data_IF_724896901741
#
_entry.id   IF_724896901741
#
_cell.length_a   1.000
_cell.length_b   1.000
_cell.length_c   1.000
_cell.angle_alpha   90.00
_cell.angle_beta   90.00
_cell.angle_gamma   90.00
#
_symmetry.space_group_name_H-M   'P 1'
#
loop_
_entity.id
_entity.type
_entity.pdbx_description
1 polymer ?
#
# COMPACT_ATOMS: atom_id res chain seq x y z
N UNK A 1 4.46 -26.37 10.38
CA UNK A 1 4.63 -26.18 9.48
C UNK A 1 4.92 -24.72 9.49
N UNK A 2 6.42 -24.10 8.98
CA UNK A 2 6.85 -22.97 9.78
C UNK A 2 6.46 -22.06 8.62
N UNK A 3 5.46 -20.74 9.21
CA UNK A 3 4.91 -19.77 8.40
C UNK A 3 6.20 -18.94 7.69
N UNK A 4 6.71 -18.42 6.61
CA UNK A 4 7.60 -17.57 6.25
C UNK A 4 6.46 -16.40 6.08
N UNK A 5 7.48 -15.23 7.06
CA UNK A 5 6.82 -13.95 6.63
C UNK A 5 7.99 -12.80 5.98
N UNK A 6 7.23 -11.97 5.48
CA UNK A 6 8.40 -11.09 4.54
C UNK A 6 8.04 -10.02 5.46
N UNK A 7 8.58 -9.45 5.99
CA UNK A 7 8.81 -7.67 6.44
C UNK A 7 9.72 -6.61 5.83
N UNK A 8 8.82 -5.40 5.83
CA UNK A 8 9.83 -4.66 5.24
C UNK A 8 10.59 -3.67 6.73
N UNK A 9 11.68 -2.98 6.58
CA UNK A 9 12.03 -2.40 7.73
C UNK A 9 12.58 -1.48 6.87
N UNK A 10 12.35 0.11 7.28
CA UNK A 10 13.32 1.20 6.60
C UNK A 10 13.87 1.50 7.76
N UNK A 11 15.44 2.12 7.72
CA UNK A 11 16.06 2.67 8.80
C UNK A 11 15.99 4.30 8.60
N UNK A 12 15.00 4.74 9.88
CA UNK A 12 14.71 6.22 10.22
C UNK A 12 15.25 6.25 11.41
N UNK A 13 15.00 5.45 12.34
CA UNK A 13 14.87 6.03 14.04
C UNK A 13 16.05 4.75 14.13
N UNK A 14 16.73 4.40 16.06
CA UNK A 14 17.38 3.69 16.39
C UNK A 14 17.08 2.76 16.99
N UNK A 15 15.83 1.65 16.66
CA UNK A 15 15.06 0.73 16.82
C UNK A 15 15.53 -0.20 15.26
N UNK A 16 15.22 0.84 14.59
CA UNK A 16 15.03 0.64 12.71
C UNK A 16 16.45 0.22 12.53
N UNK A 17 16.97 1.03 12.59
CA UNK A 17 18.91 0.93 12.25
C UNK A 17 19.35 -0.23 12.85
N UNK A 18 18.87 -0.48 14.83
CA UNK A 18 19.33 -1.64 14.90
C UNK A 18 18.95 -3.34 14.33
N UNK A 19 17.68 -2.72 13.89
CA UNK A 19 16.89 -4.30 13.16
C UNK A 19 17.43 -4.38 11.78
N UNK A 20 18.50 -3.28 11.32
CA UNK A 20 19.14 -3.39 9.64
C UNK A 20 20.55 -3.91 10.07
N UNK A 21 21.28 -3.97 11.44
CA UNK A 21 22.47 -5.03 11.83
C UNK A 21 22.01 -6.67 11.64
N UNK A 22 20.66 -7.05 11.72
CA UNK A 22 20.75 -8.40 11.51
C UNK A 22 20.84 -9.63 10.95
N UNK A 23 21.71 -10.43 10.63
CA UNK A 23 22.05 -11.23 9.25
C UNK A 23 21.05 -12.09 9.52
N UNK A 24 21.19 -13.29 8.46
CA UNK A 24 20.47 -14.41 7.82
C UNK A 24 21.47 -15.06 9.06
N UNK A 25 20.01 -15.65 10.28
CA UNK A 25 20.51 -16.73 11.02
C UNK A 25 20.23 -16.10 11.81
N UNK A 26 20.31 -14.53 12.44
CA UNK A 26 19.58 -14.00 13.75
C UNK A 26 18.41 -14.17 14.41
N UNK A 27 18.02 -13.56 15.22
CA UNK A 27 17.10 -13.61 15.78
C UNK A 27 16.20 -12.78 16.63
N UNK A 28 14.98 -12.61 16.41
CA UNK A 28 14.62 -11.48 17.37
C UNK A 28 14.09 -12.40 18.75
N UNK A 29 13.85 -11.71 19.84
CA UNK A 29 14.08 -12.47 21.22
C UNK A 29 12.36 -12.67 20.89
N UNK A 30 11.68 -12.01 20.77
CA UNK A 30 9.90 -11.88 20.43
C UNK A 30 9.99 -11.57 19.65
N UNK A 31 8.64 -12.18 18.21
CA UNK A 31 7.86 -12.01 17.40
C UNK A 31 6.15 -12.20 17.62
N UNK A 32 5.64 -11.00 17.77
CA UNK A 32 4.04 -11.25 18.32
C UNK A 32 3.14 -10.67 17.21
N UNK A 33 1.98 -11.32 16.80
CA UNK A 33 1.22 -10.99 15.47
C UNK A 33 0.29 -12.38 15.25
N UNK A 34 -0.59 -12.40 14.80
CA UNK A 34 -1.28 -10.84 14.10
C UNK A 34 -1.70 -9.94 14.89
N UNK A 35 -1.09 -8.74 14.67
CA UNK A 35 -1.61 -6.99 15.69
C UNK A 35 -2.65 -6.52 14.56
N UNK A 36 -3.59 -5.92 15.10
CA UNK A 36 -4.49 -5.05 14.55
C UNK A 36 -5.90 -5.70 14.09
N UNK A 37 -6.74 -4.85 12.91
CA UNK A 37 -7.82 -5.01 12.36
C UNK A 37 -7.32 -5.21 10.99
N UNK A 38 -8.36 -6.16 10.34
CA UNK A 38 -8.22 -6.72 8.91
C UNK A 38 -8.57 -5.43 8.16
N UNK A 39 -8.83 -5.36 6.68
CA UNK A 39 -9.16 -4.28 5.91
C UNK A 39 -10.37 -4.68 5.79
N UNK A 40 -11.40 -3.76 6.13
CA UNK A 40 -12.91 -3.79 5.75
C UNK A 40 -13.42 -4.88 4.92
N UNK A 41 -13.09 -4.64 3.39
CA UNK A 41 -13.19 -5.74 2.40
C UNK A 41 -13.00 -6.93 2.51
N UNK A 42 -12.41 -7.06 3.31
CA UNK A 42 -12.20 -9.09 4.07
C UNK A 42 -13.77 -9.68 4.29
N UNK A 43 -14.35 -8.31 5.56
CA UNK A 43 -15.74 -9.16 5.74
C UNK A 43 -17.04 -8.17 3.96
N UNK A 44 -16.22 -7.60 3.53
CA UNK A 44 -17.50 -7.87 2.65
C UNK A 44 -18.17 -9.08 1.70
N UNK A 45 -19.23 -9.33 1.36
CA UNK A 45 -19.21 -10.26 0.31
C UNK A 45 -18.05 -10.48 -1.33
N UNK A 46 -17.89 -11.60 -0.84
CA UNK A 46 -16.90 -11.88 -2.30
C UNK A 46 -17.66 -11.40 -4.03
N UNK A 47 -19.23 -11.81 -4.00
CA UNK A 47 -19.33 -11.50 -5.19
C UNK A 47 -19.69 -10.21 -5.53
N UNK A 48 -20.20 -9.66 -4.42
CA UNK A 48 -20.12 -8.18 -4.46
C UNK A 48 -19.07 -7.42 -4.45
N UNK A 49 -17.70 -7.82 -4.25
CA UNK A 49 -16.46 -6.98 -4.25
C UNK A 49 -16.15 -7.54 -5.48
N UNK A 50 -16.26 -8.27 -6.65
CA UNK A 50 -15.90 -9.09 -7.85
C UNK A 50 -16.51 -7.71 -8.67
N UNK A 51 -17.64 -7.25 -8.35
CA UNK A 51 -18.06 -6.20 -8.88
C UNK A 51 -17.24 -4.72 -8.80
N UNK A 52 -16.80 -4.72 -7.96
CA UNK A 52 -16.40 -3.30 -7.79
C UNK A 52 -14.79 -3.01 -8.34
N UNK A 53 -14.44 -1.70 -9.07
CA UNK A 53 -12.92 -1.67 -9.41
C UNK A 53 -12.12 -0.61 -8.46
N UNK A 54 -11.25 -1.52 -7.66
CA UNK A 54 -10.29 -1.13 -6.72
C UNK A 54 -9.49 -0.36 -7.28
N UNK A 55 -8.26 0.71 -6.45
CA UNK A 55 -7.36 1.67 -6.92
C UNK A 55 -6.86 1.14 -5.41
N UNK A 56 -5.14 1.07 -5.69
CA UNK A 56 -4.91 0.92 -4.86
C UNK A 56 -3.53 2.18 -5.03
N UNK A 57 -3.57 2.51 -4.15
CA UNK A 57 -2.14 4.02 -3.93
C UNK A 57 -1.19 3.75 -3.10
N UNK A 58 0.11 2.95 -3.05
CA UNK A 58 1.02 3.14 -2.26
C UNK A 58 2.20 3.96 -2.69
N UNK A 59 2.49 4.61 -1.28
CA UNK A 59 3.59 5.67 -1.14
C UNK A 59 4.94 5.13 -0.64
N UNK A 60 6.12 5.16 -1.21
CA UNK A 60 7.58 4.51 -1.00
C UNK A 60 7.06 3.22 0.33
N UNK A 61 7.01 3.17 0.75
CA UNK A 61 7.06 1.68 2.25
C UNK A 61 5.34 1.27 2.01
N UNK A 62 4.59 1.97 2.07
CA UNK A 62 3.51 2.17 1.86
C UNK A 62 2.88 1.08 0.60
N UNK A 63 3.92 0.71 -0.05
CA UNK A 63 3.94 -0.40 -0.60
C UNK A 63 3.64 -1.47 -0.10
N UNK A 64 3.97 -2.16 0.84
CA UNK A 64 4.68 -3.25 1.90
C UNK A 64 3.77 -3.44 2.55
N UNK A 65 2.61 -2.80 2.97
CA UNK A 65 1.40 -3.00 3.30
C UNK A 65 0.01 -3.32 2.57
N UNK A 66 0.38 -2.84 1.32
CA UNK A 66 -0.83 -2.51 0.00
C UNK A 66 -0.20 -4.15 -0.38
N UNK A 67 0.33 -4.59 -0.93
CA UNK A 67 0.58 -6.24 -1.17
C UNK A 67 0.17 -6.93 -0.72
N UNK A 68 -0.14 -7.52 0.46
CA UNK A 68 -0.90 -8.46 0.48
C UNK A 68 -2.44 -8.44 0.84
N UNK A 69 -2.76 -6.88 0.76
CA UNK A 69 -4.07 -6.56 0.60
C UNK A 69 -4.75 -6.99 -1.21
N UNK A 70 -3.91 -6.52 -1.85
CA UNK A 70 -3.75 -6.82 -3.39
C UNK A 70 -3.79 -8.43 -3.72
N UNK A 71 -2.75 -8.88 -2.83
CA UNK A 71 -3.08 -10.88 -3.57
C UNK A 71 -3.87 -11.36 -2.54
N UNK A 72 -4.46 -10.91 -1.80
CA UNK A 72 -5.89 -11.37 -0.76
C UNK A 72 -6.98 -11.26 -2.10
N UNK A 73 -6.99 -10.09 -2.86
CA UNK A 73 -7.98 -9.68 -3.88
C UNK A 73 -7.94 -10.82 -5.12
N UNK A 74 -6.54 -11.09 -5.73
CA UNK A 74 -6.06 -11.46 -6.63
C UNK A 74 -6.27 -13.10 -6.54
N UNK A 75 -5.82 -13.80 -5.16
CA UNK A 75 -6.41 -14.86 -4.91
C UNK A 75 -7.72 -15.29 -4.76
N UNK A 76 -8.65 -13.97 -4.99
CA UNK A 76 -10.32 -14.26 -5.09
C UNK A 76 -10.82 -14.27 -6.40
N UNK A 77 -9.99 -13.66 -7.09
CA UNK A 77 -10.15 -13.17 -8.49
C UNK A 77 -10.39 -11.50 -9.26
N UNK A 78 -9.99 -10.96 -7.85
CA UNK A 78 -10.56 -9.70 -7.77
C UNK A 78 -9.57 -8.84 -8.54
N UNK A 79 -9.47 -8.19 -9.38
CA UNK A 79 -8.23 -7.56 -10.20
C UNK A 79 -8.68 -5.87 -9.38
N UNK A 80 -7.40 -5.56 -9.04
CA UNK A 80 -7.02 -4.67 -8.42
C UNK A 80 -5.98 -3.56 -9.18
N UNK A 81 -6.45 -2.34 -9.44
CA UNK A 81 -4.99 -1.77 -10.40
C UNK A 81 -4.98 -0.93 -9.25
N UNK A 82 -3.35 -0.79 -9.07
CA UNK A 82 -1.95 -0.19 -8.37
C UNK A 82 -0.95 0.83 -8.76
N UNK A 83 -1.14 1.68 -7.94
CA UNK A 83 -0.25 2.82 -8.66
C UNK A 83 0.87 2.93 -7.50
N UNK A 84 2.27 2.51 -7.71
CA UNK A 84 3.28 3.07 -6.64
C UNK A 84 3.74 4.39 -6.63
N UNK A 85 3.88 4.84 -6.07
CA UNK A 85 4.90 6.38 -5.67
C UNK A 85 6.04 6.16 -5.12
N UNK A 86 7.10 6.81 -5.53
CA UNK A 86 8.12 7.06 -5.12
C UNK A 86 9.29 8.04 -5.08
N UNK A 87 9.79 8.61 -4.55
CA UNK A 87 11.03 9.90 -4.90
C UNK A 87 11.75 9.45 -6.00
N UNK A 88 12.46 8.62 -5.86
CA UNK A 88 13.73 8.36 -7.39
C UNK A 88 13.57 6.73 -7.15
N UNK A 89 13.83 6.18 -8.32
CA UNK A 89 13.99 4.49 -8.67
C UNK A 89 14.60 3.97 -7.59
N UNK A 90 15.54 4.34 -7.05
CA UNK A 90 15.83 3.37 -5.76
C UNK A 90 15.10 2.97 -4.65
N UNK A 91 14.11 3.82 -4.59
CA UNK A 91 13.76 3.74 -3.29
C UNK A 91 11.40 2.66 -4.45
N UNK A 92 12.01 2.28 -4.89
CA UNK A 92 10.61 1.61 -5.78
C UNK A 92 10.84 0.04 -5.13
N UNK A 93 10.16 -0.42 -4.31
CA UNK A 93 9.80 -1.53 -3.63
C UNK A 93 8.91 -2.46 -4.30
N UNK A 94 9.41 -3.77 -3.79
CA UNK A 94 8.01 -5.13 -4.05
C UNK A 94 7.63 -4.60 -5.70
N UNK A 95 8.14 -3.77 -6.50
CA UNK A 95 7.59 -3.65 -8.05
C UNK A 95 7.31 -5.35 -8.98
N UNK A 96 8.30 -6.25 -8.71
CA UNK A 96 7.72 -7.72 -9.33
C UNK A 96 6.39 -8.13 -8.55
N UNK A 97 6.61 -8.21 -7.49
CA UNK A 97 5.89 -9.03 -6.38
C UNK A 97 4.15 -8.46 -6.60
N UNK A 98 4.63 -7.02 -7.17
CA UNK A 98 2.82 -6.46 -7.01
C UNK A 98 2.40 -6.52 -8.79
N UNK A 99 3.30 -6.40 -9.72
CA UNK A 99 3.22 -6.95 -11.13
C UNK A 99 2.03 -8.50 -11.11
N UNK A 100 2.98 -9.34 -10.25
CA UNK A 100 2.74 -10.57 -10.64
C UNK A 100 1.21 -10.64 -9.82
N UNK A 101 0.45 -9.84 -8.77
CA UNK A 101 -0.91 -10.01 -8.34
C UNK A 101 -2.01 -8.53 -8.99
N UNK A 102 -1.59 -7.76 -9.17
CA UNK A 102 -2.06 -6.27 -9.65
C UNK A 102 -2.91 -6.54 -10.99
N UNK A 103 -4.35 -6.50 -11.17
CA UNK A 103 -4.63 -6.27 -12.90
C UNK A 103 -4.12 -5.24 -13.22
N UNK A 104 -3.69 -3.92 -13.06
CA UNK A 104 -2.88 -3.36 -13.70
C UNK A 104 -1.83 -2.67 -12.67
N UNK A 105 -0.47 -2.39 -13.37
CA UNK A 105 0.30 -1.70 -11.73
C UNK A 105 0.83 -0.77 -12.45
N UNK A 106 1.18 0.50 -12.02
CA UNK A 106 1.75 2.12 -12.61
C UNK A 106 3.22 2.41 -11.64
N UNK A 107 3.75 2.24 -12.09
CA UNK A 107 4.96 2.86 -11.14
C UNK A 107 5.05 4.50 -11.47
N UNK A 108 5.39 5.42 -10.25
CA UNK A 108 5.71 6.62 -10.93
C UNK A 108 7.05 7.54 -10.02
N UNK A 109 8.33 8.07 -10.13
CA UNK A 109 9.03 8.32 -9.47
C UNK A 109 8.84 10.15 -9.46
N UNK A 110 8.72 11.19 -8.62
CA UNK A 110 9.16 12.36 -8.56
C UNK A 110 9.88 13.35 -9.27
N UNK A 111 10.76 12.36 -9.26
CA UNK A 111 12.18 13.05 -10.41
C UNK A 111 12.24 12.60 -11.35
N UNK A 112 11.20 11.46 -12.15
CA UNK A 112 11.09 11.27 -13.48
C UNK A 112 12.17 10.01 -13.58
N UNK A 113 12.67 9.65 -12.75
CA UNK A 113 14.19 8.52 -12.97
C UNK A 113 13.87 7.17 -13.36
N UNK A 114 12.06 6.52 -12.84
CA UNK A 114 11.65 5.42 -13.47
C UNK A 114 9.85 5.58 -13.82
N UNK A 115 9.97 4.63 -14.69
CA UNK A 115 8.17 5.07 -14.91
C UNK A 115 7.57 6.12 -15.47
N UNK A 116 6.38 6.47 -14.93
CA UNK A 116 5.62 7.90 -15.00
C UNK A 116 6.80 8.64 -14.12
N UNK A 117 6.71 10.10 -14.74
CA UNK A 117 7.33 11.33 -13.99
C UNK A 117 6.23 11.47 -13.41
N UNK A 118 6.35 11.94 -11.92
CA UNK A 118 5.76 13.00 -11.44
C UNK A 118 5.15 12.07 -10.25
N UNK A 119 4.23 12.80 -9.11
CA UNK A 119 3.27 12.53 -8.26
C UNK A 119 2.12 11.58 -8.61
N UNK A 120 1.58 10.72 -7.72
CA UNK A 120 0.77 9.58 -7.47
C UNK A 120 -0.30 10.45 -8.04
N UNK A 121 -0.57 11.41 -7.26
CA UNK A 121 -1.93 12.19 -8.23
C UNK A 121 -2.26 12.59 -8.82
N UNK A 122 -0.97 12.74 -10.00
CA UNK A 122 -1.45 12.93 -11.54
C UNK A 122 -1.24 11.92 -12.45
N UNK A 123 -0.81 10.81 -11.83
CA UNK A 123 -1.31 9.22 -12.27
C UNK A 123 -2.61 9.12 -11.93
N UNK A 124 -3.74 9.50 -11.10
CA UNK A 124 -4.96 8.84 -10.49
C UNK A 124 -5.65 9.84 -11.30
N UNK A 125 -5.32 11.27 -11.62
CA UNK A 125 -6.05 12.14 -12.73
C UNK A 125 -5.83 11.33 -13.87
N UNK A 126 -4.80 11.55 -14.50
CA UNK A 126 -4.82 10.80 -15.73
C UNK A 126 -5.53 9.23 -15.99
N UNK A 127 -5.22 8.54 -15.17
CA UNK A 127 -6.39 7.73 -15.55
C UNK A 127 -8.08 7.76 -15.53
N UNK A 128 -8.51 8.92 -14.74
CA UNK A 128 -9.48 8.84 -14.27
C UNK A 128 -10.29 9.89 -15.81
N UNK A 129 -9.22 11.02 -15.63
CA UNK A 129 -9.84 11.65 -16.50
C UNK A 129 -9.32 11.43 -18.16
N UNK A 130 -8.35 10.81 -18.34
CA UNK A 130 -7.68 10.93 -19.97
C UNK A 130 -8.05 9.21 -20.35
N UNK A 131 -7.93 8.41 -19.42
CA UNK A 131 -7.93 7.38 -19.62
C UNK A 131 -9.44 6.37 -19.43
N UNK A 132 -10.49 7.38 -18.51
CA UNK A 132 -11.72 6.65 -18.65
C UNK A 132 -11.67 5.98 -18.41
N UNK A 133 -10.83 6.01 -17.04
CA UNK A 133 -11.16 4.38 -16.15
C UNK A 133 -11.60 5.14 -14.80
N UNK A 134 -12.93 4.19 -14.74
CA UNK A 134 -13.72 4.25 -13.33
C UNK A 134 -13.44 3.64 -12.07
N UNK A 135 -13.31 4.06 -10.53
CA UNK A 135 -12.56 3.08 -9.65
C UNK A 135 -14.27 3.50 -8.80
N UNK A 136 -14.78 2.53 -8.37
CA UNK A 136 -15.39 2.26 -6.72
C UNK A 136 -15.07 2.78 -5.82
N UNK A 137 -13.81 2.46 -5.22
CA UNK A 137 -13.13 2.50 -4.07
C UNK A 137 -11.51 2.98 -4.59
N UNK A 138 -10.98 3.83 -3.71
CA UNK A 138 -9.50 4.04 -3.49
C UNK A 138 -9.37 3.56 -1.96
N UNK A 139 -7.69 2.86 -2.15
CA UNK A 139 -6.97 3.14 -0.85
C UNK A 139 -5.85 3.17 -1.00
N UNK A 140 -5.39 4.43 0.07
CA UNK A 140 -4.18 4.95 -0.16
C UNK A 140 -3.10 4.63 1.30
N UNK A 141 -2.02 4.02 0.79
CA UNK A 141 -1.03 4.01 2.04
C UNK A 141 0.23 4.66 1.56
N UNK A 142 0.88 5.15 2.46
CA UNK A 142 2.20 6.03 2.49
C UNK A 142 2.16 7.05 3.29
N UNK A 143 3.31 8.27 3.06
CA UNK A 143 3.14 9.59 3.52
C UNK A 143 2.05 10.10 3.91
N UNK A 144 2.03 11.00 4.89
CA UNK A 144 0.70 11.79 5.49
C UNK A 144 0.26 12.68 4.03
N UNK A 145 1.55 13.48 3.81
CA UNK A 145 1.17 14.22 3.03
C UNK A 145 0.55 13.44 1.85
N UNK A 146 1.27 12.53 1.24
CA UNK A 146 1.11 12.11 0.13
C UNK A 146 -0.78 11.92 -0.43
N UNK A 147 -0.97 10.73 1.07
CA UNK A 147 -2.55 10.38 1.61
C UNK A 147 -3.27 11.66 1.84
N UNK A 148 -2.85 13.16 2.18
CA UNK A 148 -3.69 14.15 1.95
C UNK A 148 -4.16 14.51 0.61
N UNK A 149 -3.02 14.48 -0.04
CA UNK A 149 -3.19 14.72 -1.48
C UNK A 149 -3.91 14.38 -2.35
N UNK A 150 -4.26 12.64 -2.20
CA UNK A 150 -5.09 11.91 -3.03
C UNK A 150 -6.32 12.02 -2.27
N UNK A 151 -6.51 12.49 -1.18
CA UNK A 151 -8.01 12.51 -0.52
C UNK A 151 -8.77 14.02 -1.14
N UNK A 152 -7.81 14.70 -1.11
CA UNK A 152 -8.33 16.20 -1.90
C UNK A 152 -8.60 15.76 -3.33
N UNK A 153 -7.77 15.07 -4.22
CA UNK A 153 -8.18 14.66 -5.52
C UNK A 153 -9.52 13.74 -5.60
N UNK A 154 -9.46 12.78 -4.74
CA UNK A 154 -10.49 11.76 -5.05
C UNK A 154 -11.99 12.13 -4.25
N UNK A 155 -11.82 13.25 -3.52
CA UNK A 155 -13.03 14.13 -3.19
C UNK A 155 -13.85 15.02 -4.27
N UNK A 156 -12.74 15.57 -5.22
CA UNK A 156 -13.28 16.36 -6.48
C UNK A 156 -13.83 15.28 -7.71
N UNK A 157 -12.84 14.01 -7.33
CA UNK A 157 -13.68 13.13 -8.98
C UNK A 157 -14.99 12.04 -8.18
N UNK A 158 -15.57 12.43 -6.93
CA UNK A 158 -16.40 11.76 -6.47
C UNK A 158 -16.06 10.18 -5.89
N UNK A 159 -14.61 9.69 -5.90
CA UNK A 159 -13.84 8.32 -5.25
C UNK A 159 -14.01 8.25 -3.95
N UNK A 160 -14.74 7.54 -3.44
CA UNK A 160 -14.29 6.83 -1.92
C UNK A 160 -13.41 6.40 -1.99
N UNK A 161 -12.51 7.00 -1.19
CA UNK A 161 -11.07 6.86 -0.64
C UNK A 161 -10.94 6.45 0.94
N UNK A 162 -10.45 5.49 1.31
CA UNK A 162 -9.92 5.00 2.48
C UNK A 162 -8.36 5.04 2.58
N UNK A 163 -7.77 5.54 3.55
CA UNK A 163 -6.80 6.09 4.22
C UNK A 163 -6.21 5.41 5.29
N UNK A 164 -4.81 4.28 4.99
CA UNK A 164 -4.11 3.36 6.28
C UNK A 164 -3.54 4.92 7.21
N UNK A 165 -4.10 5.63 8.24
CA UNK A 165 -3.46 6.09 9.22
C UNK A 165 -2.91 5.43 10.30
N UNK A 166 -1.78 5.85 10.66
CA UNK A 166 -0.90 5.31 12.03
C UNK A 166 -0.68 6.66 12.77
N UNK A 167 -1.48 7.47 13.53
CA UNK A 167 -1.23 8.35 14.52
C UNK A 167 0.25 8.10 15.10
N UNK A 168 -0.29 7.09 16.30
CA UNK A 168 0.89 6.78 17.13
C UNK A 168 0.57 5.01 17.79
N UNK A 169 1.54 4.67 17.71
CA UNK A 169 1.39 3.05 17.71
C UNK A 169 2.47 2.52 19.32
N UNK A 170 1.81 2.47 20.27
CA UNK A 170 3.03 1.85 21.50
C UNK A 170 3.46 1.08 21.82
N UNK A 171 2.45 -0.29 21.15
CA UNK A 171 3.17 -1.52 21.19
C UNK A 171 2.15 -2.99 20.19
N UNK A 172 1.06 -2.37 19.71
CA UNK A 172 0.24 -2.90 18.51
C UNK A 172 -0.86 -3.49 19.31
N UNK A 173 -1.15 -3.78 20.65
CA UNK A 173 -1.87 -4.43 20.76
C UNK A 173 -3.32 -3.91 21.61
N UNK A 174 -3.06 -2.30 21.35
CA UNK A 174 -4.52 -1.71 21.31
C UNK A 174 -4.64 -1.32 22.78
N UNK A 175 -4.13 -1.54 23.93
CA UNK A 175 -3.80 -0.99 24.92
C UNK A 175 -3.36 0.44 24.95
N UNK A 176 -2.88 0.88 24.08
CA UNK A 176 -2.78 2.56 24.21
C UNK A 176 -3.74 3.16 23.77
N UNK A 177 -4.46 2.85 23.16
CA UNK A 177 -6.05 3.21 23.01
C UNK A 177 -6.05 3.75 21.37
N UNK A 178 -4.82 3.53 20.70
CA UNK A 178 -5.19 4.31 19.43
C UNK A 178 -4.79 3.06 18.14
#
# INVERSE_FOLDING_TARGET
>A
ASDVYKRQVQEVGASTVKMSELKAGDSFRDFVGPLGCASEFVEEDIEELKKQKILFVAGGLGTAPVYPQVKWLHERGIDADVIIGAKTKDLVIMEKEMEEVAGNLYVTTDDGSYGRSGMVTQVIKDLVEKEGKHYDKCVAIGPMIMMKFVCLLTKELNLPTIVSMNPVMVDGTGMCGA
#
